data_IF_031478611405
#
_entry.id   IF_031478611405
#
_cell.length_a   1.000
_cell.length_b   1.000
_cell.length_c   1.000
_cell.angle_alpha   90.00
_cell.angle_beta   90.00
_cell.angle_gamma   90.00
#
_symmetry.space_group_name_H-M   'P 1'
#
loop_
_entity.id
_entity.type
_entity.pdbx_description
1 polymer ?
#
# COMPACT_ATOMS: atom_id res chain seq x y z
N UNK A 1 4.43 -14.95 -8.11
CA UNK A 1 5.48 -15.01 -7.20
C UNK A 1 5.98 -14.11 -6.51
N UNK A 2 6.33 -14.32 -5.47
CA UNK A 2 6.86 -13.33 -4.58
C UNK A 2 7.76 -11.98 -4.52
N UNK A 3 7.93 -11.19 -4.36
CA UNK A 3 8.49 -10.57 -4.55
C UNK A 3 10.73 -10.70 -4.00
N UNK A 4 11.63 -10.16 -4.36
CA UNK A 4 12.54 -10.80 -3.62
C UNK A 4 13.09 -10.26 -2.46
N UNK A 5 13.14 -11.28 -1.55
CA UNK A 5 13.19 -11.38 0.11
C UNK A 5 11.93 -11.07 0.72
N UNK A 6 11.27 -11.43 -0.16
CA UNK A 6 9.40 -11.31 0.99
C UNK A 6 9.42 -12.94 0.49
N UNK A 7 8.42 -13.34 2.13
CA UNK A 7 8.17 -14.57 2.59
C UNK A 7 6.98 -14.61 2.93
N UNK A 8 6.64 -16.19 3.07
CA UNK A 8 4.89 -16.08 3.42
C UNK A 8 4.03 -15.39 1.87
N UNK A 9 2.51 -15.01 2.30
CA UNK A 9 2.27 -14.91 1.25
C UNK A 9 1.19 -16.01 0.69
N UNK A 10 0.86 -16.96 1.31
CA UNK A 10 0.30 -18.10 0.99
C UNK A 10 -0.99 -17.88 1.07
N UNK A 11 -1.80 -18.54 0.83
CA UNK A 11 -3.62 -18.26 0.52
C UNK A 11 -4.28 -17.62 -0.32
N UNK A 12 -4.92 -16.77 -0.61
CA UNK A 12 -5.53 -15.76 -1.60
C UNK A 12 -4.61 -14.48 -1.56
N UNK A 13 -3.32 -14.53 -1.53
CA UNK A 13 -2.34 -13.23 -1.65
C UNK A 13 -1.59 -13.22 -2.97
N UNK A 14 -1.82 -12.05 -4.03
CA UNK A 14 -1.36 -12.22 -4.78
C UNK A 14 -0.54 -10.85 -5.55
N UNK A 15 0.37 -10.95 -6.32
CA UNK A 15 0.97 -9.71 -6.08
C UNK A 15 1.29 -9.26 -8.06
N UNK A 16 0.28 -8.48 -8.08
CA UNK A 16 0.17 -8.19 -9.51
C UNK A 16 0.88 -6.83 -9.89
N UNK A 17 0.04 -6.49 -11.25
CA UNK A 17 0.86 -5.37 -11.73
C UNK A 17 -0.23 -4.14 -11.93
N UNK A 18 0.39 -2.83 -11.82
CA UNK A 18 -1.07 -1.63 -11.72
C UNK A 18 -2.17 -2.08 -13.14
N UNK A 19 -3.47 -1.67 -12.58
CA UNK A 19 -4.25 -1.33 -13.56
C UNK A 19 -4.81 -3.29 -14.02
N UNK A 20 -4.41 -4.10 -12.81
CA UNK A 20 -4.80 -5.32 -13.40
C UNK A 20 -6.29 -5.70 -12.55
N UNK A 21 -6.63 -5.16 -11.57
CA UNK A 21 -7.08 -5.67 -10.56
C UNK A 21 -8.42 -5.91 -10.72
N UNK A 22 -9.29 -5.38 -11.74
CA UNK A 22 -10.39 -5.93 -12.50
C UNK A 22 -10.22 -7.06 -13.31
N UNK A 23 -9.54 -7.64 -13.61
CA UNK A 23 -9.40 -8.56 -14.47
C UNK A 23 -8.57 -9.54 -13.77
N UNK A 24 -9.27 -11.20 -14.10
CA UNK A 24 -8.96 -12.24 -13.73
C UNK A 24 -7.52 -12.44 -14.80
N UNK A 25 -6.46 -12.46 -14.20
CA UNK A 25 -5.17 -12.35 -14.55
C UNK A 25 -4.06 -12.88 -13.59
N UNK A 26 -4.11 -14.24 -12.51
CA UNK A 26 -4.08 -14.67 -11.92
C UNK A 26 -3.91 -14.56 -10.49
N UNK A 27 -4.56 -13.64 -10.24
CA UNK A 27 -4.98 -13.14 -8.70
C UNK A 27 -6.56 -13.49 -8.44
N UNK A 28 -6.96 -12.15 -7.61
CA UNK A 28 -8.44 -12.17 -7.44
C UNK A 28 -8.99 -10.63 -8.19
N UNK A 29 -9.81 -10.81 -9.16
CA UNK A 29 -10.70 -9.98 -9.69
C UNK A 29 -11.54 -9.00 -8.63
N UNK A 30 -11.20 -7.81 -8.76
CA UNK A 30 -12.08 -6.75 -7.80
C UNK A 30 -13.18 -6.26 -8.84
N UNK A 31 -14.17 -5.41 -8.20
CA UNK A 31 -14.64 -4.50 -9.34
C UNK A 31 -14.62 -3.03 -9.30
N UNK A 32 -13.71 -2.74 -8.77
CA UNK A 32 -12.24 -1.43 -9.17
C UNK A 32 -11.17 -2.03 -9.08
N UNK A 33 -10.70 -1.03 -9.71
CA UNK A 33 -8.78 -1.04 -9.38
C UNK A 33 -8.55 0.46 -8.57
N UNK A 34 -7.69 0.32 -7.71
CA UNK A 34 -7.36 1.56 -6.86
C UNK A 34 -6.81 2.38 -7.28
N UNK A 35 -6.79 2.39 -8.32
CA UNK A 35 -5.90 3.81 -9.16
C UNK A 35 -4.65 3.68 -9.28
N UNK A 36 -3.93 4.31 -10.33
CA UNK A 36 -2.02 4.50 -10.88
C UNK A 36 -1.47 5.20 -9.11
N UNK A 37 -0.20 4.65 -9.47
CA UNK A 37 0.70 5.50 -8.20
C UNK A 37 1.67 5.71 -8.98
N UNK A 38 2.23 7.32 -8.82
CA UNK A 38 3.65 7.44 -9.26
C UNK A 38 5.04 7.19 -8.91
N UNK A 39 4.99 5.75 -8.32
CA UNK A 39 6.20 5.13 -7.92
C UNK A 39 7.32 5.05 -9.20
N UNK A 40 8.93 5.94 -8.12
CA UNK A 40 10.01 5.54 -9.41
C UNK A 40 10.13 4.22 -9.32
N UNK A 41 10.57 3.73 -10.92
CA UNK A 41 10.89 2.56 -11.12
C UNK A 41 9.69 1.82 -11.57
N UNK A 42 8.23 1.92 -11.48
CA UNK A 42 7.52 1.55 -11.47
C UNK A 42 7.25 0.66 -10.01
N UNK A 43 5.93 -0.01 -9.82
CA UNK A 43 5.32 -1.12 -8.99
C UNK A 43 4.97 -2.15 -9.19
N UNK A 44 4.88 -2.98 -8.77
CA UNK A 44 3.40 -4.07 -8.36
C UNK A 44 2.76 -3.81 -7.10
N UNK A 45 1.83 -4.77 -7.05
CA UNK A 45 0.95 -4.19 -5.47
C UNK A 45 0.99 -5.74 -5.37
N UNK A 46 0.73 -5.62 -3.76
CA UNK A 46 -0.12 -6.75 -3.05
C UNK A 46 -1.55 -6.74 -3.08
N UNK A 47 -2.49 -7.98 -3.36
CA UNK A 47 -3.57 -8.27 -2.56
C UNK A 47 -4.04 -9.33 -2.03
N UNK A 48 -4.82 -8.61 -1.05
CA UNK A 48 -4.55 -10.08 0.03
C UNK A 48 -6.18 -10.41 0.36
N UNK A 49 -6.84 -11.25 0.96
CA UNK A 49 -8.60 -11.83 0.93
C UNK A 49 -8.67 -10.93 2.35
N UNK A 50 -7.94 -10.68 3.74
CA UNK A 50 -8.60 -10.46 4.75
C UNK A 50 -9.65 -10.99 5.30
N UNK A 51 -10.31 -12.25 4.80
CA UNK A 51 -11.06 -13.33 5.71
C UNK A 51 -10.31 -14.33 5.96
N UNK A 52 -10.15 -14.42 7.31
CA UNK A 52 -8.98 -15.00 8.17
C UNK A 52 -8.79 -16.44 7.67
N UNK A 53 -9.63 -17.18 7.10
CA UNK A 53 -9.42 -18.54 6.33
C UNK A 53 -8.67 -18.95 5.38
N UNK A 54 -8.15 -17.65 4.54
CA UNK A 54 -7.47 -17.32 3.87
C UNK A 54 -6.15 -16.62 3.61
N UNK A 55 -6.29 -15.87 4.80
CA UNK A 55 -4.57 -14.95 5.03
C UNK A 55 -3.91 -15.94 5.58
N UNK A 56 -2.75 -15.20 5.38
CA UNK A 56 -1.27 -15.76 5.86
C UNK A 56 -0.55 -14.31 5.53
N UNK A 57 0.54 -14.38 6.50
CA UNK A 57 1.36 -12.66 6.87
C UNK A 57 2.53 -13.14 5.69
N UNK A 58 2.26 -12.34 5.18
CA UNK A 58 3.49 -11.50 3.84
C UNK A 58 4.65 -10.57 4.68
N UNK A 59 5.81 -11.54 4.52
CA UNK A 59 6.50 -10.97 5.42
C UNK A 59 7.98 -10.57 4.94
N UNK A 60 9.07 -9.82 5.42
CA UNK A 60 10.28 -9.10 4.95
C UNK A 60 11.03 -9.31 6.12
N UNK A 61 12.32 -10.13 6.06
CA UNK A 61 13.22 -9.80 7.41
C UNK A 61 13.78 -8.55 7.55
N UNK A 62 14.05 -7.73 8.09
CA UNK A 62 14.38 -6.86 8.42
C UNK A 62 15.85 -6.93 9.97
N UNK A 63 17.34 -6.20 9.08
CA UNK A 63 18.17 -6.74 9.81
C UNK A 63 18.91 -4.81 10.26
N UNK A 64 20.00 -4.99 11.12
CA UNK A 64 20.66 -3.37 11.44
C UNK A 64 19.01 -2.78 12.26
N UNK A 65 18.61 -3.09 13.03
CA UNK A 65 17.90 -2.46 13.94
C UNK A 65 18.54 -2.50 15.05
N UNK A 66 17.67 -1.12 16.13
CA UNK A 66 18.36 -1.09 17.18
C UNK A 66 17.47 -1.33 18.65
N UNK A 67 16.90 -2.29 19.21
CA UNK A 67 16.45 -2.89 20.26
C UNK A 67 15.48 -1.64 20.79
N UNK A 68 14.62 -1.74 20.88
CA UNK A 68 13.90 -0.61 21.85
C UNK A 68 13.13 0.54 21.00
N UNK A 69 14.55 0.76 19.59
CA UNK A 69 13.98 2.06 18.81
C UNK A 69 12.34 2.11 17.88
N UNK A 70 11.91 2.98 18.23
CA UNK A 70 10.92 3.14 17.04
C UNK A 70 11.06 3.45 15.92
N UNK A 71 10.74 3.05 14.70
CA UNK A 71 10.86 3.22 13.41
C UNK A 71 9.34 3.41 13.04
N UNK A 72 9.24 4.58 11.91
CA UNK A 72 8.40 5.07 11.28
C UNK A 72 8.17 4.35 9.77
N UNK A 73 7.17 3.20 9.16
CA UNK A 73 6.97 2.76 8.19
C UNK A 73 6.33 3.47 7.28
N UNK A 74 6.34 3.13 6.47
CA UNK A 74 5.24 3.85 5.45
C UNK A 74 4.86 2.98 4.63
N UNK A 75 3.88 3.38 3.59
CA UNK A 75 3.92 2.29 2.84
C UNK A 75 1.81 3.09 1.63
N UNK A 76 1.90 2.18 0.91
CA UNK A 76 0.34 2.53 0.00
C UNK A 76 -0.47 1.77 0.48
N UNK A 77 -1.95 2.12 1.14
CA UNK A 77 -2.94 0.80 0.97
C UNK A 77 -4.16 1.46 0.19
N UNK A 78 -5.22 0.37 0.14
CA UNK A 78 -6.60 0.27 -0.71
C UNK A 78 -6.82 -0.59 -0.62
N UNK A 79 -8.58 -0.67 -1.07
CA UNK A 79 -9.44 -1.65 -0.96
C UNK A 79 -10.17 -2.24 -2.05
N UNK A 80 -10.94 -3.18 -1.94
CA UNK A 80 -11.75 -3.43 -2.67
C UNK A 80 -13.03 -4.61 -2.64
N UNK A 81 -13.91 -5.35 -3.44
CA UNK A 81 -14.70 -5.94 -3.24
C UNK A 81 -14.18 -7.00 -4.39
N UNK A 82 -14.42 -8.35 -4.15
CA UNK A 82 -14.23 -9.45 -5.56
C UNK A 82 -15.29 -9.34 -6.17
N UNK A 83 -15.27 -9.90 -7.25
CA UNK A 83 -16.50 -9.85 -8.47
C UNK A 83 -17.28 -11.16 -8.02
N UNK A 84 -18.48 -11.35 -7.97
CA UNK A 84 -19.18 -12.24 -7.83
C UNK A 84 -19.90 -12.17 -6.43
N UNK A 85 -19.15 -11.29 -5.85
CA UNK A 85 -19.90 -11.12 -4.22
C UNK A 85 -20.40 -9.77 -3.73
N UNK A 86 -21.34 -9.82 -2.88
CA UNK A 86 -22.34 -8.25 -2.47
C UNK A 86 -22.50 -7.94 -1.25
N UNK A 87 -22.50 -6.69 -0.54
CA UNK A 87 -22.84 -6.72 0.59
C UNK A 87 -21.00 -5.75 1.39
N UNK A 88 -21.84 -4.36 2.08
CA UNK A 88 -20.41 -4.04 2.59
C UNK A 88 -19.59 -4.29 3.48
N UNK A 89 -18.58 -4.20 3.18
CA UNK A 89 -17.24 -4.81 3.75
C UNK A 89 -16.65 -3.63 4.40
N UNK A 90 -15.20 -4.40 5.09
CA UNK A 90 -14.40 -3.32 5.30
C UNK A 90 -13.18 -3.72 5.59
N UNK A 91 -11.93 -3.42 5.40
CA UNK A 91 -10.13 -3.91 5.01
C UNK A 91 -9.63 -2.61 5.68
N UNK A 92 -8.60 -3.83 6.64
CA UNK A 92 -7.22 -2.67 6.93
C UNK A 92 -5.54 -3.76 6.65
N UNK A 93 -5.19 -3.18 6.81
CA UNK A 93 -3.58 -4.25 7.46
C UNK A 93 -3.23 -3.97 8.66
N UNK A 94 -3.21 -5.23 9.10
CA UNK A 94 -2.29 -5.16 10.44
C UNK A 94 -0.92 -5.58 10.54
N UNK A 95 0.12 -4.91 11.02
CA UNK A 95 1.35 -4.63 10.63
C UNK A 95 2.06 -5.16 11.94
N UNK A 96 3.20 -5.70 11.73
CA UNK A 96 4.26 -6.36 12.93
C UNK A 96 5.28 -5.86 12.51
N UNK A 97 6.24 -6.17 13.56
CA UNK A 97 7.73 -5.78 13.57
C UNK A 97 8.05 -7.05 15.14
N UNK A 98 8.74 -7.92 14.78
CA UNK A 98 8.84 -8.62 15.72
C UNK A 98 9.49 -10.06 15.40
N UNK A 99 10.58 -10.75 16.54
CA UNK A 99 10.74 -12.04 15.54
C UNK A 99 10.32 -13.15 15.16
N UNK A 100 9.06 -12.95 14.55
CA UNK A 100 7.95 -14.03 14.38
C UNK A 100 7.16 -12.94 13.25
N UNK A 101 6.35 -13.35 12.27
CA UNK A 101 5.51 -12.82 11.47
C UNK A 101 4.51 -13.07 12.31
N UNK A 102 3.25 -12.10 11.28
CA UNK A 102 1.73 -12.34 11.92
C UNK A 102 1.22 -13.68 11.24
N UNK A 103 0.14 -14.23 11.72
CA UNK A 103 -0.63 -15.60 11.15
C UNK A 103 -2.24 -14.90 11.87
N UNK A 104 -2.88 -16.16 11.61
CA UNK A 104 -4.17 -16.26 11.94
C UNK A 104 -4.53 -17.24 12.88
N UNK A 105 -5.40 -17.11 14.32
CA UNK A 105 -5.69 -18.42 14.91
C UNK A 105 -6.75 -18.88 15.32
N UNK A 106 -7.61 -19.66 15.19
CA UNK A 106 -9.15 -20.06 15.76
C UNK A 106 -9.35 -19.67 17.10
N UNK A 107 -10.63 -18.91 17.09
CA UNK A 107 -10.45 -18.03 18.73
C UNK A 107 -10.82 -19.16 19.92
N UNK A 108 -11.61 -20.38 19.39
CA UNK A 108 -12.11 -21.12 19.86
C UNK A 108 -13.35 -21.11 20.59
N UNK A 109 -14.12 -19.91 19.89
CA UNK A 109 -15.58 -19.63 20.20
C UNK A 109 -16.11 -20.62 19.55
N UNK A 110 -15.77 -21.22 18.29
CA UNK A 110 -16.51 -22.39 17.52
C UNK A 110 -17.62 -21.01 16.84
N UNK A 111 -17.10 -19.88 16.85
CA UNK A 111 -18.07 -18.51 15.78
C UNK A 111 -16.98 -19.11 14.82
N UNK A 112 -17.28 -18.30 13.67
CA UNK A 112 -15.81 -18.08 12.47
C UNK A 112 -15.65 -16.44 12.66
N UNK A 113 -15.15 -16.65 13.81
CA UNK A 113 -14.10 -15.21 14.15
C UNK A 113 -12.68 -15.99 14.68
N UNK A 114 -11.41 -16.06 13.49
CA UNK A 114 -10.30 -15.88 13.78
C UNK A 114 -9.55 -14.56 14.42
N UNK A 115 -8.82 -14.66 14.89
CA UNK A 115 -7.63 -13.58 15.66
C UNK A 115 -6.54 -13.44 14.83
N UNK A 116 -6.50 -12.15 14.31
CA UNK A 116 -5.33 -12.18 13.81
C UNK A 116 -3.94 -12.75 15.42
N UNK A 117 -2.45 -13.15 15.10
CA UNK A 117 -1.95 -13.41 16.43
C UNK A 117 -0.62 -13.65 15.88
N UNK A 118 0.41 -13.17 16.40
CA UNK A 118 2.02 -13.24 16.22
C UNK A 118 2.43 -13.89 17.34
N UNK A 119 3.43 -15.07 16.76
CA UNK A 119 3.96 -15.90 18.22
C UNK A 119 4.81 -15.28 18.91
N UNK A 120 5.92 -14.02 18.67
CA UNK A 120 6.47 -13.04 19.62
C UNK A 120 5.79 -12.17 20.15
N UNK A 121 5.59 -12.68 21.67
CA UNK A 121 4.33 -11.76 22.90
C UNK A 121 5.37 -10.52 22.70
N UNK A 122 6.36 -9.83 22.23
CA UNK A 122 7.07 -8.68 22.74
C UNK A 122 7.25 -7.82 21.17
N UNK A 123 6.19 -8.64 20.05
CA UNK A 123 6.01 -8.02 18.71
C UNK A 123 5.56 -6.54 18.82
N UNK A 124 6.31 -5.75 17.95
CA UNK A 124 5.47 -4.28 17.85
C UNK A 124 4.07 -4.23 16.71
N UNK A 125 3.03 -4.32 17.05
CA UNK A 125 1.59 -4.52 16.47
C UNK A 125 0.82 -2.84 16.31
N UNK A 126 0.46 -2.31 14.71
CA UNK A 126 -0.11 -1.50 14.39
C UNK A 126 -1.18 -1.69 13.73
N UNK A 127 -2.34 -1.01 13.64
CA UNK A 127 -3.10 -1.39 12.62
C UNK A 127 -3.56 -0.42 11.62
N UNK A 128 -3.90 -0.24 10.62
CA UNK A 128 -3.84 0.94 9.67
C UNK A 128 -5.58 1.56 9.81
N UNK A 129 -5.69 2.41 9.64
CA UNK A 129 -7.33 3.28 9.49
C UNK A 129 -8.26 1.99 8.72
N UNK A 130 -8.95 1.96 8.89
CA UNK A 130 -10.43 1.06 8.40
C UNK A 130 -10.56 1.77 7.41
N UNK A 131 -10.50 0.99 6.10
CA UNK A 131 -11.02 1.10 5.05
C UNK A 131 -12.72 0.42 4.82
N UNK A 132 -13.61 1.43 4.42
CA UNK A 132 -14.86 0.80 3.90
C UNK A 132 -15.01 0.95 2.66
N UNK A 133 -15.77 -0.30 2.41
CA UNK A 133 -15.74 -1.02 1.06
C UNK A 133 -17.19 -1.32 0.73
N UNK A 134 -18.36 -0.29 0.06
CA UNK A 134 -19.35 -0.61 -0.28
C UNK A 134 -19.85 -1.19 -0.76
N UNK A 135 -21.15 -2.35 -1.02
CA UNK A 135 -21.02 -3.35 -2.25
C UNK A 135 -20.59 -2.80 -3.80
N UNK A 136 -20.38 -3.41 -4.18
CA UNK A 136 -19.30 -3.19 -5.58
C UNK A 136 -18.37 -1.77 -5.45
N UNK A 137 -18.02 -1.63 -4.57
CA UNK A 137 -17.52 -0.57 -4.05
C UNK A 137 -15.69 -0.58 -4.30
N UNK A 138 -15.10 0.69 -3.89
CA UNK A 138 -13.47 0.25 -3.50
C UNK A 138 -13.31 1.97 -2.98
N UNK A 139 -11.83 1.69 -2.29
CA UNK A 139 -11.14 2.22 -1.77
C UNK A 139 -9.90 3.24 -2.73
N UNK A 140 -9.42 4.03 -2.83
CA UNK A 140 -8.60 4.13 -3.73
C UNK A 140 -6.95 4.70 -2.69
N UNK A 141 -6.00 4.66 -3.79
CA UNK A 141 -4.79 4.43 -2.76
C UNK A 141 -4.95 5.66 -1.47
N UNK A 142 -4.36 5.63 -0.63
CA UNK A 142 -4.35 6.48 0.54
C UNK A 142 -2.76 6.13 1.41
N UNK A 143 -2.18 6.37 1.33
CA UNK A 143 -0.64 6.81 2.25
C UNK A 143 -0.69 6.69 3.35
N UNK A 144 -0.12 5.41 4.33
CA UNK A 144 -0.14 5.05 5.53
C UNK A 144 1.34 5.39 5.95
N UNK A 145 1.56 5.61 7.38
CA UNK A 145 2.49 5.20 8.43
C UNK A 145 2.08 5.02 9.70
N UNK A 146 2.92 4.00 10.14
CA UNK A 146 2.98 2.92 11.28
C UNK A 146 3.98 3.10 11.87
N UNK A 147 4.02 3.38 13.29
CA UNK A 147 5.25 3.17 14.20
C UNK A 147 5.09 1.91 15.13
N UNK A 148 6.63 1.16 14.10
CA UNK A 148 6.85 -0.33 14.97
C UNK A 148 8.12 0.23 15.78
N UNK A 149 8.24 -0.54 17.15
CA UNK A 149 9.28 -0.65 17.98
C UNK A 149 9.90 -1.90 17.97
N UNK A 150 11.06 -1.84 17.09
CA UNK A 150 12.27 -3.13 17.11
C UNK A 150 12.37 -3.67 18.61
N UNK A 151 12.41 -5.54 18.72
CA UNK A 151 12.60 -6.34 19.98
C UNK A 151 13.82 -6.61 19.87
N UNK A 152 14.26 -7.02 18.47
CA UNK A 152 15.42 -7.89 18.37
C UNK A 152 16.46 -6.36 17.33
N UNK A 153 17.39 -7.04 16.75
CA UNK A 153 18.43 -6.26 15.90
C UNK A 153 18.48 -7.07 14.20
N UNK A 154 17.56 -7.80 14.44
CA UNK A 154 16.93 -8.72 13.06
C UNK A 154 15.54 -9.08 13.47
N UNK A 155 14.30 -8.19 12.89
CA UNK A 155 13.35 -8.64 13.15
C UNK A 155 12.47 -8.72 11.71
N UNK A 156 11.47 -9.50 11.84
CA UNK A 156 10.59 -9.62 10.42
C UNK A 156 9.42 -8.59 10.47
N UNK A 157 9.27 -7.94 9.46
CA UNK A 157 8.20 -7.17 9.02
C UNK A 157 7.07 -8.02 9.07
N UNK A 158 5.59 -8.35 9.12
CA UNK A 158 4.92 -8.70 8.54
C UNK A 158 3.36 -7.99 7.95
N UNK A 159 2.79 -7.96 7.43
CA UNK A 159 1.48 -7.82 6.59
C UNK A 159 1.03 -8.78 6.74
N UNK A 160 -0.66 -8.24 7.44
CA UNK A 160 -1.60 -9.23 7.22
C UNK A 160 -2.91 -8.72 6.93
N UNK A 161 -3.64 -9.05 5.87
CA UNK A 161 -4.54 -8.18 5.79
C UNK A 161 -6.19 -8.41 6.49
N UNK A 162 -7.21 -7.72 7.13
CA UNK A 162 -7.87 -7.70 8.22
C UNK A 162 -9.30 -7.29 7.72
N UNK A 163 -10.20 -8.18 8.03
CA UNK A 163 -11.49 -7.48 7.33
C UNK A 163 -12.56 -7.82 8.16
N UNK A 164 -13.47 -7.15 7.77
CA UNK A 164 -14.87 -7.84 8.75
C UNK A 164 -14.92 -7.92 10.54
N UNK A 165 -13.74 -7.30 10.53
CA UNK A 165 -13.40 -8.00 12.28
C UNK A 165 -13.45 -9.37 12.44
N UNK A 166 -12.18 -9.75 11.26
CA UNK A 166 -12.17 -11.35 11.19
C UNK A 166 -13.46 -12.26 10.96
N UNK A 167 -14.65 -11.63 10.59
CA UNK A 167 -15.53 -12.25 10.14
C UNK A 167 -15.13 -13.51 8.95
N UNK A 168 -15.73 -14.29 8.31
CA UNK A 168 -15.49 -15.99 7.93
C UNK A 168 -16.70 -15.47 6.93
N UNK A 169 -17.65 -14.70 6.12
CA UNK A 169 -19.28 -15.02 6.13
C UNK A 169 -18.34 -14.34 4.52
N UNK A 170 -19.06 -14.68 3.57
CA UNK A 170 -18.99 -14.26 2.00
C UNK A 170 -19.26 -12.68 1.88
N UNK A 171 -18.25 -12.28 2.48
CA UNK A 171 -18.18 -11.04 1.68
C UNK A 171 -16.61 -10.30 1.58
N UNK A 172 -16.04 -11.24 0.70
CA UNK A 172 -14.60 -11.33 0.51
C UNK A 172 -13.64 -9.75 0.10
N UNK A 173 -13.21 -9.44 1.13
CA UNK A 173 -12.88 -8.22 0.85
C UNK A 173 -11.30 -8.11 1.06
N UNK A 174 -10.67 -7.15 -0.50
CA UNK A 174 -9.57 -7.15 -0.80
C UNK A 174 -8.95 -6.03 -0.24
N UNK A 175 -7.69 -6.05 0.03
CA UNK A 175 -6.86 -5.08 0.86
C UNK A 175 -5.61 -5.46 -0.26
N UNK A 176 -5.51 -3.81 -0.61
CA UNK A 176 -4.42 -3.77 -1.30
C UNK A 176 -3.22 -3.13 -0.46
N UNK A 177 -1.78 -3.30 -0.48
CA UNK A 177 -0.76 -2.83 -0.47
C UNK A 177 0.55 -2.69 -1.72
N UNK A 178 0.90 -1.21 -1.70
CA UNK A 178 2.09 -1.34 -2.44
C UNK A 178 2.92 -0.27 -1.39
N UNK A 179 4.66 0.25 -2.10
CA UNK A 179 5.28 1.16 -1.95
C UNK A 179 5.84 1.07 -0.69
N UNK A 180 6.17 0.25 -0.20
CA UNK A 180 6.62 0.18 1.51
C UNK A 180 7.89 1.28 1.09
N UNK A 181 7.78 2.23 1.90
CA UNK A 181 9.14 2.83 2.34
C UNK A 181 9.09 3.70 1.44
N UNK A 182 8.19 4.42 0.40
CA UNK A 182 7.99 4.69 -0.94
C UNK A 182 7.46 6.17 -0.32
N UNK A 183 7.83 7.66 -0.53
CA UNK A 183 7.86 8.78 -0.37
C UNK A 183 6.24 9.10 -0.64
N UNK A 184 5.64 9.92 0.03
CA UNK A 184 4.48 10.44 0.00
C UNK A 184 3.69 11.46 -1.44
N UNK A 185 3.08 11.34 -1.54
CA UNK A 185 2.49 12.38 -2.88
C UNK A 185 2.44 11.73 -4.08
N UNK A 186 2.62 10.16 -4.15
CA UNK A 186 2.32 9.63 -5.46
C UNK A 186 1.01 9.81 -6.05
N UNK A 187 0.85 10.76 -6.48
CA UNK A 187 -0.82 10.72 -6.97
C UNK A 187 -0.59 10.40 -8.63
N UNK A 188 -1.29 9.79 -9.97
CA UNK A 188 -1.21 10.52 -11.16
C UNK A 188 -1.65 12.19 -11.49
N UNK A 189 -0.84 12.51 -12.32
CA UNK A 189 -0.97 14.36 -12.16
C UNK A 189 -0.20 15.43 -11.37
N UNK A 190 0.27 14.74 -10.77
CA UNK A 190 1.25 15.73 -9.70
C UNK A 190 2.58 16.11 -10.40
N UNK A 191 2.86 17.03 -11.07
CA UNK A 191 4.24 17.09 -11.80
C UNK A 191 5.39 17.33 -10.86
N UNK A 192 6.31 16.23 -11.06
CA UNK A 192 7.67 15.98 -10.03
C UNK A 192 7.85 17.53 -10.16
N UNK A 193 8.38 17.82 -8.57
CA UNK A 193 8.85 19.34 -8.49
C UNK A 193 10.55 19.36 -9.58
N UNK A 194 10.89 18.79 -10.19
CA UNK A 194 11.80 18.91 -11.48
C UNK A 194 10.88 19.69 -13.07
N UNK A 195 9.70 19.35 -13.22
CA UNK A 195 8.66 19.58 -14.22
C UNK A 195 8.01 21.61 -13.60
N UNK A 196 8.16 21.17 -12.56
CA UNK A 196 8.41 22.85 -12.54
C UNK A 196 9.46 23.84 -12.28
N UNK A 197 10.70 23.41 -11.81
CA UNK A 197 11.75 23.51 -12.33
C UNK A 197 11.84 23.84 -13.92
N UNK A 198 11.63 23.25 -15.21
CA UNK A 198 11.42 23.06 -16.26
C UNK A 198 10.41 24.53 -16.65
N UNK A 199 9.39 24.30 -16.10
CA UNK A 199 8.20 24.66 -16.48
C UNK A 199 8.75 26.44 -15.96
N UNK A 200 9.47 26.69 -14.97
CA UNK A 200 9.42 28.30 -14.60
C UNK A 200 10.81 28.72 -15.64
N UNK A 201 11.94 27.98 -15.79
CA UNK A 201 13.13 27.78 -16.69
C UNK A 201 12.67 28.23 -18.54
N UNK A 202 11.58 26.98 -18.56
CA UNK A 202 11.11 27.24 -20.02
C UNK A 202 10.41 28.71 -20.25
N UNK A 203 9.86 29.51 -19.28
CA UNK A 203 8.89 30.50 -18.93
C UNK A 203 9.72 31.90 -19.02
N UNK A 204 11.19 31.88 -18.47
CA UNK A 204 11.75 32.97 -17.65
C UNK A 204 12.36 32.65 -19.32
N UNK A 205 13.21 31.40 -20.10
CA UNK A 205 13.77 31.82 -21.21
C UNK A 205 13.26 32.08 -22.40
N UNK A 206 11.49 31.95 -22.42
CA UNK A 206 10.84 33.15 -23.65
C UNK A 206 10.90 34.03 -22.95
N UNK A 207 10.67 34.60 -22.22
CA UNK A 207 10.68 36.19 -21.27
C UNK A 207 11.43 36.70 -21.44
N UNK A 208 13.01 36.32 -21.77
CA UNK A 208 14.11 36.91 -21.71
C UNK A 208 14.45 36.91 -23.09
N UNK A 209 14.11 36.39 -24.02
CA UNK A 209 14.28 35.64 -25.17
C UNK A 209 12.98 37.24 -26.54
N UNK A 210 12.27 36.95 -25.86
CA UNK A 210 11.11 38.53 -26.15
C UNK A 210 11.38 39.92 -25.60
N UNK A 211 12.09 39.89 -24.42
CA UNK A 211 12.66 41.09 -23.71
C UNK A 211 13.76 41.80 -24.61
N UNK A 212 14.90 40.59 -25.20
CA UNK A 212 15.87 41.54 -26.08
C UNK A 212 15.16 41.65 -27.73
N UNK A 213 14.08 41.14 -28.12
CA UNK A 213 13.68 41.84 -29.46
C UNK A 213 12.80 42.98 -29.20
N UNK A 214 11.82 43.24 -28.04
CA UNK A 214 11.66 44.56 -27.78
C UNK A 214 12.95 45.67 -27.68
N UNK A 215 14.13 45.45 -26.73
CA UNK A 215 14.95 46.33 -26.97
C UNK A 215 15.93 46.53 -28.31
N UNK A 216 15.55 45.43 -29.02
CA UNK A 216 16.30 45.46 -30.05
C UNK A 216 15.42 46.53 -31.20
N UNK A 217 14.64 46.50 -31.25
CA UNK A 217 13.12 46.99 -31.75
C UNK A 217 13.29 48.92 -31.64
N UNK A 218 13.72 48.83 -30.26
CA UNK A 218 13.45 50.44 -29.52
C UNK A 218 14.93 51.23 -30.02
N UNK A 219 16.46 49.91 -30.34
CA UNK A 219 17.13 51.05 -30.36
C UNK A 219 17.31 51.07 -32.05
N UNK A 220 16.21 50.91 -32.96
CA UNK A 220 16.13 51.25 -33.87
C UNK A 220 15.61 52.63 -34.44
N UNK A 221 14.93 53.64 -33.40
CA UNK A 221 14.22 54.39 -34.12
C UNK A 221 15.02 55.58 -33.27
N UNK A 222 16.21 55.46 -32.19
CA UNK A 222 16.79 56.26 -31.57
C UNK A 222 17.91 57.38 -32.73
#
# INVERSE_FOLDING_TARGET
MAPVGWTGGSGLIYVDAPGTATSFSGGIATYQDPGALSIKGGYNYVEADGNPYYESGFNYTVSGLTVGKTYSLSFYQAAGQQQGFTGDSTNQWIVSLGTAGLSTKDDGLGDSKDVYYDTDADASIASTTLMHVTSGGGVSWNYVTVNLTADATTDVLGFLAWANQGSTINVPPIAFLTGVDSPAGLSPGVPEPASWALAILGFAGAGSILRRERAKRAAVCA
#
